data_IF_631650781958
#
_entry.id   IF_631650781958
#
_cell.length_a   1.000
_cell.length_b   1.000
_cell.length_c   1.000
_cell.angle_alpha   90.00
_cell.angle_beta   90.00
_cell.angle_gamma   90.00
#
_symmetry.space_group_name_H-M   'P 1'
#
loop_
_entity.id
_entity.type
_entity.pdbx_description
1 polymer ?
#
# COMPACT_ATOMS: atom_id res chain seq x y z
N UNK A 1 4.78 -33.81 11.44
CA UNK A 1 5.90 -34.33 10.94
C UNK A 1 5.29 -34.67 9.25
N UNK A 2 6.15 -34.28 8.33
CA UNK A 2 6.64 -34.48 7.45
C UNK A 2 6.48 -35.74 6.20
N UNK A 3 5.68 -36.10 5.91
CA UNK A 3 6.36 -37.55 5.12
C UNK A 3 7.45 -37.11 3.81
N UNK A 4 8.37 -37.67 3.79
CA UNK A 4 8.66 -37.73 2.50
C UNK A 4 9.24 -38.97 2.12
N UNK A 5 8.65 -40.18 2.60
CA UNK A 5 8.66 -41.47 1.85
C UNK A 5 7.81 -41.80 0.76
N UNK A 6 8.28 -41.83 -0.14
CA UNK A 6 7.86 -42.60 -1.86
C UNK A 6 7.18 -43.82 -1.23
N UNK A 7 5.78 -43.61 -2.02
CA UNK A 7 5.07 -45.59 -1.66
C UNK A 7 6.15 -46.57 -2.89
N UNK A 8 6.24 -47.38 -2.27
CA UNK A 8 7.05 -48.52 -3.27
C UNK A 8 5.49 -49.47 -3.66
N UNK A 9 5.73 -49.37 -5.09
CA UNK A 9 4.57 -49.84 -6.15
C UNK A 9 5.45 -51.46 -6.69
N UNK A 10 4.58 -52.25 -5.81
CA UNK A 10 4.88 -53.72 -6.46
C UNK A 10 4.16 -54.35 -7.57
N UNK A 11 4.50 -55.17 -8.20
CA UNK A 11 4.00 -55.93 -9.12
C UNK A 11 2.87 -57.18 -8.44
N UNK A 12 1.28 -57.11 -8.55
CA UNK A 12 0.48 -57.68 -7.61
C UNK A 12 -0.14 -57.06 -6.18
N UNK A 13 0.27 -55.90 -5.72
CA UNK A 13 -0.07 -55.44 -4.72
C UNK A 13 -1.50 -54.98 -4.75
N UNK A 14 -2.26 -55.29 -3.27
CA UNK A 14 -3.32 -54.47 -3.58
C UNK A 14 -3.73 -53.03 -2.83
N UNK A 15 -4.42 -52.18 -4.25
CA UNK A 15 -4.69 -50.63 -3.91
C UNK A 15 -5.39 -50.82 -2.42
N UNK A 16 -5.03 -49.54 -1.73
CA UNK A 16 -5.97 -48.92 -0.69
C UNK A 16 -5.35 -47.54 -1.01
N UNK A 17 -6.55 -47.02 -0.59
CA UNK A 17 -6.74 -45.13 -0.23
C UNK A 17 -5.22 -44.67 0.27
N UNK A 18 -5.01 -45.51 1.09
CA UNK A 18 -3.78 -44.65 2.19
C UNK A 18 -2.59 -44.94 0.98
N UNK A 19 -2.66 -45.51 0.42
CA UNK A 19 -1.09 -45.70 -0.63
C UNK A 19 -1.24 -44.17 -1.78
N UNK A 20 -2.23 -44.24 -2.16
CA UNK A 20 -2.58 -42.71 -3.04
C UNK A 20 -2.47 -41.67 -2.20
N UNK A 21 -3.30 -41.26 -1.10
CA UNK A 21 -2.87 -40.47 0.13
C UNK A 21 -1.49 -40.33 0.17
N UNK A 22 -0.47 -40.94 0.81
CA UNK A 22 0.61 -41.55 0.73
C UNK A 22 1.28 -40.96 -0.35
N UNK A 23 0.97 -40.76 -1.14
CA UNK A 23 1.67 -40.57 -2.57
C UNK A 23 1.47 -39.41 -2.76
N UNK A 24 0.26 -38.63 -2.71
CA UNK A 24 -0.20 -37.28 -2.66
C UNK A 24 0.59 -36.30 -1.96
N UNK A 25 0.53 -36.80 -0.35
CA UNK A 25 1.34 -35.91 0.56
C UNK A 25 2.98 -35.90 0.41
N UNK A 26 3.68 -37.16 -0.35
CA UNK A 26 4.77 -37.21 -0.41
C UNK A 26 5.03 -35.93 -1.41
N UNK A 27 4.15 -35.30 -2.72
CA UNK A 27 4.65 -34.59 -3.56
C UNK A 27 4.36 -33.25 -3.21
N UNK A 28 3.12 -33.40 -2.35
CA UNK A 28 2.98 -32.07 -1.67
C UNK A 28 4.11 -31.86 -0.55
N UNK A 29 4.72 -32.57 0.54
CA UNK A 29 5.69 -32.47 0.80
C UNK A 29 6.92 -31.43 0.59
N UNK A 30 7.18 -32.76 -1.22
CA UNK A 30 8.52 -32.25 -1.28
C UNK A 30 8.69 -31.17 -2.28
N UNK A 31 7.14 -30.43 -2.77
CA UNK A 31 6.93 -29.11 -3.49
C UNK A 31 7.11 -28.09 -2.33
N UNK A 32 6.65 -28.32 -1.39
CA UNK A 32 6.49 -27.24 -0.39
C UNK A 32 7.66 -26.95 0.40
N UNK A 33 8.62 -28.14 0.65
CA UNK A 33 10.12 -28.58 1.36
C UNK A 33 11.07 -27.50 0.09
N UNK A 34 11.29 -27.41 -1.19
CA UNK A 34 11.23 -26.75 -2.20
C UNK A 34 11.57 -25.75 -2.20
N UNK A 35 9.86 -25.11 -2.26
CA UNK A 35 9.30 -23.59 -2.14
C UNK A 35 9.93 -23.16 -0.61
N UNK A 36 10.08 -23.97 0.18
CA UNK A 36 10.47 -23.11 1.38
C UNK A 36 12.11 -22.94 1.38
N UNK A 37 12.59 -23.83 0.99
CA UNK A 37 14.31 -24.25 0.91
C UNK A 37 14.61 -22.62 -0.03
N UNK A 38 14.17 -22.15 -1.08
CA UNK A 38 14.26 -21.39 -2.47
C UNK A 38 13.63 -19.96 -1.85
N UNK A 39 13.18 -19.32 -0.92
CA UNK A 39 12.12 -18.61 -0.55
C UNK A 39 11.58 -18.50 0.73
N UNK A 40 12.28 -17.29 1.44
CA UNK A 40 11.97 -16.85 2.70
C UNK A 40 10.55 -16.23 2.84
N UNK A 41 9.92 -16.76 3.86
CA UNK A 41 8.67 -16.24 3.97
C UNK A 41 7.54 -16.74 2.57
N UNK A 42 7.34 -18.09 2.38
CA UNK A 42 6.55 -18.37 1.04
C UNK A 42 5.25 -18.23 1.12
N UNK A 43 4.59 -17.79 1.92
CA UNK A 43 2.93 -17.53 2.22
C UNK A 43 2.25 -15.97 2.28
N UNK A 44 1.38 -16.16 2.68
CA UNK A 44 0.08 -14.72 2.29
C UNK A 44 -0.60 -14.41 0.74
N UNK A 45 -0.77 -13.82 0.97
CA UNK A 45 -1.82 -13.42 -0.07
C UNK A 45 -1.32 -13.11 -1.78
N UNK A 46 -1.75 -13.14 -2.68
CA UNK A 46 -1.29 -12.58 -4.04
C UNK A 46 -2.43 -11.58 -4.54
N UNK A 47 -3.62 -12.03 -3.60
CA UNK A 47 -4.93 -10.80 -4.49
C UNK A 47 -5.45 -11.20 -2.78
N UNK A 48 -6.25 -10.00 -3.07
CA UNK A 48 -7.25 -9.91 -1.59
C UNK A 48 -8.09 -8.61 -1.97
N UNK A 49 -9.34 -9.25 -1.98
CA UNK A 49 -10.43 -7.65 -1.95
C UNK A 49 -11.43 -7.99 -0.58
N UNK A 50 -11.44 -7.14 -0.16
CA UNK A 50 -12.58 -7.24 1.24
C UNK A 50 -13.58 -5.97 1.00
N UNK A 51 -14.67 -6.41 1.00
CA UNK A 51 -16.57 -5.36 1.18
C UNK A 51 -16.59 -4.20 1.84
N UNK A 52 -16.04 -3.35 1.62
CA UNK A 52 -15.84 -2.21 1.56
C UNK A 52 -17.34 -1.49 2.82
N UNK A 53 -18.30 -2.04 1.93
CA UNK A 53 -19.62 -1.57 1.88
C UNK A 53 -20.14 -2.75 3.32
N UNK A 54 -19.87 -3.91 3.25
CA UNK A 54 -20.39 -4.61 4.06
C UNK A 54 -19.26 -4.39 5.11
N UNK A 55 -18.48 -4.54 5.66
CA UNK A 55 -18.06 -3.76 6.82
C UNK A 55 -18.12 -2.43 7.24
N UNK A 56 -18.77 -1.07 6.82
CA UNK A 56 -19.54 -0.35 7.04
C UNK A 56 -20.67 -0.56 7.81
N UNK A 57 -21.32 -1.71 7.38
CA UNK A 57 -22.65 -2.42 8.02
C UNK A 57 -22.63 -3.40 8.89
N UNK A 58 -21.09 -3.01 9.52
CA UNK A 58 -20.47 -4.15 10.61
C UNK A 58 -20.24 -5.47 10.14
N UNK A 59 -20.77 -5.85 8.85
CA UNK A 59 -20.19 -7.41 8.75
C UNK A 59 -18.75 -7.57 7.90
N UNK A 60 -18.02 -8.21 8.45
CA UNK A 60 -16.86 -8.52 7.14
C UNK A 60 -16.81 -9.68 6.64
N UNK A 61 -16.43 -9.67 5.31
CA UNK A 61 -17.38 -10.16 4.00
C UNK A 61 -15.86 -10.62 3.09
N UNK A 62 -15.02 -11.13 2.60
CA UNK A 62 -14.17 -11.42 1.63
C UNK A 62 -15.15 -11.27 0.21
N UNK A 63 -14.19 -10.75 -0.62
CA UNK A 63 -15.24 -10.77 -1.88
C UNK A 63 -13.69 -11.73 -3.05
N UNK A 64 -12.95 -11.66 -2.84
CA UNK A 64 -11.87 -12.27 -3.05
C UNK A 64 -10.33 -12.47 -1.79
N UNK A 65 -9.57 -13.87 -2.40
CA UNK A 65 -8.67 -14.63 -1.77
C UNK A 65 -7.34 -15.13 -2.39
N UNK A 66 -6.55 -14.85 -2.87
CA UNK A 66 -6.30 -15.90 -3.50
C UNK A 66 -4.52 -15.77 -2.65
N UNK A 67 -3.59 -17.13 -2.66
CA UNK A 67 -2.63 -16.95 -1.75
C UNK A 67 -2.21 -18.27 -1.01
N UNK A 68 -1.39 -18.42 -0.58
CA UNK A 68 -0.86 -19.84 0.31
C UNK A 68 -0.55 -19.43 1.60
N UNK A 69 -1.07 -20.45 2.42
CA UNK A 69 -1.24 -20.23 3.67
C UNK A 69 0.25 -20.81 4.73
N UNK A 70 0.46 -20.35 5.70
CA UNK A 70 1.75 -20.37 6.55
C UNK A 70 2.25 -21.91 6.58
N UNK A 71 1.14 -22.80 6.49
CA UNK A 71 1.34 -24.50 5.96
C UNK A 71 1.86 -24.57 5.11
N UNK A 72 1.42 -23.84 4.00
CA UNK A 72 1.90 -24.24 2.05
C UNK A 72 0.53 -24.59 1.49
N UNK A 73 -0.58 -24.60 2.74
CA UNK A 73 -1.82 -25.05 1.59
C UNK A 73 -1.99 -23.74 0.31
N UNK A 74 -1.98 -24.34 -0.65
CA UNK A 74 -2.56 -22.81 -1.41
C UNK A 74 -3.98 -22.74 -1.92
N UNK A 75 -4.79 -21.85 -1.95
CA UNK A 75 -6.32 -21.20 -2.35
C UNK A 75 -6.36 -20.14 -3.42
N UNK A 76 -7.22 -20.13 -3.60
CA UNK A 76 -7.94 -19.28 -5.03
C UNK A 76 -9.49 -19.45 -4.34
N UNK A 77 -9.95 -17.63 -3.87
CA UNK A 77 -11.28 -17.98 -3.50
C UNK A 77 -12.00 -16.77 -4.28
N UNK A 78 -13.29 -16.77 -5.52
CA UNK A 78 -13.84 -17.46 -5.25
C UNK A 78 -13.99 -18.57 -5.96
N UNK A 79 -12.28 -18.72 -7.49
CA UNK A 79 -12.60 -19.45 -8.33
C UNK A 79 -12.26 -20.97 -8.11
N UNK A 80 -11.68 -21.71 -6.99
CA UNK A 80 -11.83 -22.89 -6.86
C UNK A 80 -12.33 -23.03 -5.53
N UNK A 81 -12.01 -22.53 -4.52
CA UNK A 81 -12.31 -22.56 -3.14
C UNK A 81 -13.40 -21.62 -2.76
N UNK A 82 -14.59 -22.27 -1.71
CA UNK A 82 -15.79 -21.31 -1.54
C UNK A 82 -14.91 -20.32 -0.69
N UNK A 83 -16.03 -18.63 -0.72
CA UNK A 83 -15.57 -17.70 0.22
C UNK A 83 -16.15 -18.31 1.61
N UNK A 84 -15.32 -17.67 3.00
CA UNK A 84 -15.98 -18.01 4.38
C UNK A 84 -16.59 -17.13 4.57
N UNK A 85 -17.84 -17.84 4.91
CA UNK A 85 -18.93 -17.20 5.52
C UNK A 85 -18.58 -15.84 6.19
N UNK A 86 -19.48 -14.97 5.78
CA UNK A 86 -19.38 -13.30 6.77
C UNK A 86 -19.39 -13.55 7.66
N UNK A 87 -19.10 -12.39 8.65
CA UNK A 87 -18.96 -12.50 9.87
C UNK A 87 -19.19 -10.94 10.57
N UNK A 88 -19.85 -10.59 11.87
CA UNK A 88 -20.56 -9.83 11.94
C UNK A 88 -19.06 -9.21 13.56
N UNK A 89 -18.89 -8.10 12.82
CA UNK A 89 -17.67 -7.61 13.85
C UNK A 89 -18.08 -6.80 15.21
N UNK A 90 -19.16 -6.90 15.79
CA UNK A 90 -19.77 -5.93 16.62
C UNK A 90 -19.60 -6.36 18.14
N UNK A 91 -19.75 -7.55 17.95
CA UNK A 91 -19.30 -8.42 19.09
C UNK A 91 -17.55 -8.31 19.85
N UNK A 92 -17.14 -8.74 18.87
CA UNK A 92 -15.43 -8.91 18.46
C UNK A 92 -14.64 -7.66 18.62
N UNK A 93 -15.74 -6.34 18.71
CA UNK A 93 -14.79 -4.76 18.49
C UNK A 93 -15.16 -4.18 19.05
N UNK A 94 -15.63 -4.02 20.90
CA UNK A 94 -16.09 -3.45 21.80
C UNK A 94 -15.62 -2.28 21.73
N UNK A 95 -16.21 -0.43 21.86
CA UNK A 95 -16.04 0.35 22.00
C UNK A 95 -14.15 0.76 22.13
N UNK A 96 -14.10 0.60 23.20
CA UNK A 96 -12.84 0.39 24.28
C UNK A 96 -11.74 0.07 23.02
N UNK A 97 -11.76 -0.52 22.36
CA UNK A 97 -10.71 -1.31 21.45
C UNK A 97 -10.52 -0.56 20.41
N UNK A 98 -9.43 0.14 19.83
CA UNK A 98 -9.15 0.91 19.05
C UNK A 98 -9.23 0.30 17.45
N UNK A 99 -8.39 -1.12 17.50
CA UNK A 99 -8.28 -2.41 16.33
C UNK A 99 -8.92 -3.34 16.21
N UNK A 100 -8.80 -4.16 15.20
CA UNK A 100 -9.60 -5.45 15.89
C UNK A 100 -8.43 -6.17 14.24
N UNK A 101 -7.94 -6.96 14.60
CA UNK A 101 -7.04 -8.07 13.87
C UNK A 101 -7.94 -9.33 13.25
N UNK A 102 -8.18 -9.13 11.44
CA UNK A 102 -8.97 -10.29 11.21
C UNK A 102 -8.34 -11.15 10.74
N UNK A 103 -8.44 -12.73 10.82
CA UNK A 103 -7.21 -13.71 10.47
C UNK A 103 -7.97 -14.80 9.57
N UNK A 104 -7.72 -15.39 8.39
CA UNK A 104 -7.75 -15.99 7.57
C UNK A 104 -7.15 -17.75 7.98
N UNK A 105 -8.19 -18.43 8.40
CA UNK A 105 -7.41 -19.72 9.22
C UNK A 105 -8.49 -20.94 8.29
N UNK A 106 -7.52 -21.83 8.27
CA UNK A 106 -7.93 -23.28 8.19
C UNK A 106 -7.50 -24.19 8.71
N UNK A 107 -8.01 -25.59 9.24
CA UNK A 107 -7.81 -26.13 10.25
C UNK A 107 -6.45 -27.02 9.40
N UNK A 108 -5.50 -27.19 10.66
CA UNK A 108 -3.85 -27.70 10.59
C UNK A 108 -4.72 -29.34 10.72
N UNK A 109 -3.68 -29.91 9.27
CA UNK A 109 -3.56 -31.21 9.12
C UNK A 109 -2.81 -31.87 10.40
N UNK A 110 -4.03 -32.78 10.85
CA UNK A 110 -3.91 -33.53 12.28
C UNK A 110 -3.05 -34.94 11.84
N UNK A 111 -1.58 -35.38 12.09
CA UNK A 111 -1.20 -36.62 11.84
C UNK A 111 -1.76 -37.69 12.23
N UNK A 112 -2.53 -39.05 12.09
CA UNK A 112 -3.28 -39.72 12.36
C UNK A 112 -4.59 -39.39 12.80
N UNK A 113 -4.93 -38.50 12.65
CA UNK A 113 -6.50 -37.51 13.24
C UNK A 113 -7.27 -37.71 11.79
N UNK A 114 -8.66 -38.20 11.92
CA UNK A 114 -9.36 -37.44 10.73
C UNK A 114 -9.30 -35.76 10.36
N UNK A 115 -8.64 -36.31 8.95
CA UNK A 115 -8.99 -34.48 8.41
C UNK A 115 -10.06 -34.22 7.50
N UNK A 116 -10.42 -35.06 6.89
CA UNK A 116 -12.16 -35.22 6.17
C UNK A 116 -13.51 -35.09 6.84
N UNK A 117 -14.28 -34.53 6.99
CA UNK A 117 -15.94 -34.59 7.29
C UNK A 117 -16.39 -35.02 5.87
N UNK A 118 -16.72 -36.64 6.35
CA UNK A 118 -17.54 -36.94 5.41
C UNK A 118 -19.71 -36.90 5.73
N UNK A 119 -20.34 -35.66 5.09
CA UNK A 119 -21.60 -35.66 6.18
C UNK A 119 -22.75 -36.95 5.69
N UNK A 120 -22.37 -37.74 4.55
CA UNK A 120 -23.32 -39.05 5.25
C UNK A 120 -22.53 -40.08 6.02
N UNK A 121 -21.31 -40.01 6.23
CA UNK A 121 -20.90 -40.90 7.63
C UNK A 121 -20.61 -40.54 8.80
N UNK A 122 -21.18 -39.66 9.64
CA UNK A 122 -21.50 -38.64 10.44
C UNK A 122 -22.91 -37.79 10.76
N UNK A 123 -23.44 -39.07 10.88
CA UNK A 123 -25.30 -38.60 10.93
C UNK A 123 -25.51 -37.54 12.99
N UNK A 124 -24.41 -37.45 13.74
CA UNK A 124 -24.21 -36.39 14.54
C UNK A 124 -23.67 -35.51 14.47
N UNK A 125 -22.71 -35.34 13.55
CA UNK A 125 -22.78 -33.47 13.03
C UNK A 125 -24.06 -32.76 13.24
N UNK A 126 -24.09 -31.77 14.08
CA UNK A 126 -25.08 -31.15 13.58
C UNK A 126 -25.06 -30.04 12.42
N UNK A 127 -26.71 -30.90 11.78
CA UNK A 127 -26.33 -29.89 10.39
C UNK A 127 -26.49 -28.29 10.20
N UNK A 128 -25.63 -28.18 9.63
CA UNK A 128 -25.02 -26.54 9.42
C UNK A 128 -23.59 -25.79 10.64
N UNK A 129 -23.29 -26.63 11.21
CA UNK A 129 -22.01 -26.49 12.05
C UNK A 129 -21.36 -26.51 11.07
N UNK A 130 -20.18 -25.86 11.35
CA UNK A 130 -18.52 -25.70 10.51
C UNK A 130 -18.18 -26.62 10.61
N UNK A 131 -17.61 -27.25 9.79
CA UNK A 131 -16.37 -28.41 10.22
C UNK A 131 -15.41 -28.39 10.92
N UNK A 132 -14.98 -29.30 11.78
CA UNK A 132 -14.28 -29.07 12.48
C UNK A 132 -12.62 -29.37 12.25
N UNK A 133 -12.96 -30.45 10.64
CA UNK A 133 -11.88 -30.85 10.08
C UNK A 133 -11.25 -29.67 8.92
N UNK A 134 -10.00 -29.97 7.94
CA UNK A 134 -9.48 -29.47 7.51
C UNK A 134 -10.01 -29.34 6.04
N UNK A 135 -10.94 -30.60 5.98
CA UNK A 135 -11.98 -30.98 4.19
C UNK A 135 -13.28 -31.20 4.89
N UNK A 136 -14.18 -30.94 3.95
CA UNK A 136 -15.36 -31.23 3.84
C UNK A 136 -15.28 -32.39 2.32
N UNK A 137 -16.11 -33.54 2.24
CA UNK A 137 -16.38 -33.87 1.34
C UNK A 137 -17.74 -33.77 0.44
N UNK A 138 -17.53 -33.18 -0.70
CA UNK A 138 -18.43 -32.87 -1.47
C UNK A 138 -18.33 -33.93 -2.92
N UNK A 139 -19.57 -34.04 -3.48
CA UNK A 139 -19.90 -34.77 -4.70
C UNK A 139 -19.57 -33.84 -5.71
N UNK A 140 -18.69 -33.77 -6.63
CA UNK A 140 -18.97 -33.47 -8.10
C UNK A 140 -18.93 -33.81 -9.29
N UNK A 141 -19.58 -33.51 -10.17
CA UNK A 141 -19.48 -34.29 -11.58
C UNK A 141 -18.30 -34.24 -12.36
N UNK A 142 -17.76 -34.93 -12.24
CA UNK A 142 -16.70 -35.08 -13.50
C UNK A 142 -16.51 -35.75 -14.76
N UNK A 143 -16.27 -35.30 -15.89
CA UNK A 143 -16.44 -35.38 -17.24
C UNK A 143 -15.32 -36.31 -17.57
N UNK A 144 -15.24 -37.12 -17.97
CA UNK A 144 -13.83 -38.07 -18.91
C UNK A 144 -13.39 -37.50 -19.57
N UNK A 145 -12.10 -36.64 -19.73
CA UNK A 145 -11.64 -35.84 -20.74
C UNK A 145 -10.90 -36.73 -21.79
N UNK A 146 -10.59 -37.82 -21.74
CA UNK A 146 -10.67 -38.50 -22.99
C UNK A 146 -11.48 -38.52 -23.75
N UNK A 147 -12.68 -38.86 -23.28
CA UNK A 147 -13.90 -39.16 -24.38
C UNK A 147 -14.91 -37.76 -24.28
N UNK A 148 -14.86 -36.68 -24.02
CA UNK A 148 -15.71 -35.53 -23.54
C UNK A 148 -17.26 -36.14 -23.57
N UNK A 149 -17.34 -37.17 -23.19
CA UNK A 149 -18.76 -37.86 -22.76
C UNK A 149 -18.66 -38.77 -21.53
N UNK A 150 -19.39 -38.84 -20.25
CA UNK A 150 -19.88 -39.36 -19.50
C UNK A 150 -19.48 -38.46 -18.38
N UNK A 151 -20.38 -38.10 -17.50
CA UNK A 151 -19.96 -37.65 -15.93
C UNK A 151 -20.38 -38.96 -15.00
N UNK A 152 -19.60 -38.57 -14.34
CA UNK A 152 -19.48 -39.27 -12.90
C UNK A 152 -18.76 -38.34 -11.79
N UNK A 153 -19.83 -38.93 -10.76
CA UNK A 153 -19.56 -38.63 -9.46
C UNK A 153 -18.74 -39.09 -9.06
N UNK A 154 -17.34 -37.70 -8.29
CA UNK A 154 -16.49 -37.99 -7.54
C UNK A 154 -16.30 -37.36 -6.20
N UNK A 155 -15.84 -37.85 -5.25
CA UNK A 155 -16.07 -36.90 -4.12
C UNK A 155 -14.69 -36.39 -4.00
N UNK A 156 -14.72 -35.01 -3.66
CA UNK A 156 -13.38 -33.76 -3.55
C UNK A 156 -13.43 -33.52 -2.37
N UNK A 157 -12.20 -33.44 -1.94
CA UNK A 157 -12.17 -32.54 -0.21
C UNK A 157 -12.45 -31.02 -0.66
N UNK A 158 -13.23 -30.70 0.17
CA UNK A 158 -13.45 -28.78 -0.03
C UNK A 158 -12.30 -28.25 0.86
N UNK A 159 -11.79 -27.47 0.88
CA UNK A 159 -10.98 -26.86 1.78
C UNK A 159 -12.29 -25.99 3.14
N UNK A 160 -12.12 -25.94 4.21
CA UNK A 160 -12.86 -25.36 4.98
C UNK A 160 -12.42 -24.05 6.22
N UNK A 161 -12.36 -23.06 5.14
CA UNK A 161 -11.53 -22.11 5.31
C UNK A 161 -12.56 -21.04 6.23
N UNK A 162 -12.13 -20.14 7.19
CA UNK A 162 -12.91 -19.51 8.29
C UNK A 162 -12.23 -17.88 8.42
N UNK A 163 -12.87 -17.02 8.62
CA UNK A 163 -12.85 -15.78 9.31
C UNK A 163 -12.70 -16.11 10.79
N UNK A 164 -11.63 -15.54 11.31
CA UNK A 164 -11.36 -15.83 13.09
C UNK A 164 -10.78 -14.29 13.09
N UNK A 165 -11.78 -13.78 14.53
CA UNK A 165 -11.43 -12.87 15.00
C UNK A 165 -9.86 -12.74 15.95
N UNK A 166 -9.48 -11.71 16.79
CA UNK A 166 -7.84 -11.62 17.21
C UNK A 166 -8.40 -12.12 18.83
N UNK A 167 -10.08 -11.99 19.12
CA UNK A 167 -9.87 -12.62 20.22
C UNK A 167 -10.33 -13.93 20.74
N UNK A 168 -10.53 -14.61 19.44
CA UNK A 168 -10.59 -16.33 19.02
C UNK A 168 -9.70 -16.75 20.12
N UNK A 169 -10.02 -17.99 19.96
CA UNK A 169 -8.86 -19.31 20.10
C UNK A 169 -8.25 -20.25 18.56
N UNK A 170 -7.09 -19.42 18.00
CA UNK A 170 -6.72 -20.05 17.43
C UNK A 170 -5.65 -21.37 16.85
N UNK A 171 -5.16 -22.13 18.05
CA UNK A 171 -4.76 -23.07 18.07
C UNK A 171 -5.32 -23.99 17.12
N UNK A 172 -4.57 -24.78 16.96
CA UNK A 172 -5.03 -25.99 15.34
C UNK A 172 -5.29 -25.54 13.98
N UNK A 173 -5.17 -23.80 13.95
CA UNK A 173 -5.14 -23.53 12.69
C UNK A 173 -4.56 -23.01 11.79
N UNK A 174 -3.63 -22.78 10.91
CA UNK A 174 -2.99 -22.74 10.29
C UNK A 174 -3.84 -21.82 9.32
N UNK A 175 -2.82 -19.99 10.23
CA UNK A 175 -3.67 -18.87 10.05
C UNK A 175 -2.98 -17.82 10.03
N UNK A 176 -3.36 -16.44 9.54
CA UNK A 176 -2.33 -15.07 8.95
C UNK A 176 -3.74 -14.24 8.97
N UNK A 177 -2.85 -12.95 9.31
CA UNK A 177 -4.07 -11.70 9.55
C UNK A 177 -3.86 -11.17 8.31
N UNK A 178 -5.13 -11.30 7.57
CA UNK A 178 -5.59 -10.68 6.29
C UNK A 178 -6.15 -9.02 6.69
N UNK A 179 -6.57 -8.74 7.53
CA UNK A 179 -6.69 -6.95 7.84
C UNK A 179 -6.85 -6.72 9.03
N UNK A 180 -6.65 -5.67 9.07
CA UNK A 180 -7.01 -4.82 10.93
C UNK A 180 -8.03 -4.07 10.14
N UNK A 181 -9.15 -4.04 11.26
CA UNK A 181 -10.35 -3.16 11.04
C UNK A 181 -10.32 -1.95 12.83
N UNK A 182 -10.35 -0.58 11.87
CA UNK A 182 -10.65 0.49 12.76
C UNK A 182 -11.74 0.89 12.90
N UNK A 183 -11.65 2.54 13.80
CA UNK A 183 -12.90 3.16 13.25
C UNK A 183 -12.49 4.69 13.27
N UNK A 184 -13.65 5.19 12.05
CA UNK A 184 -13.61 5.81 11.46
C UNK A 184 -13.77 7.30 12.68
N UNK A 185 -13.98 8.51 12.28
CA UNK A 185 -14.42 9.77 12.91
C UNK A 185 -15.65 9.85 13.84
N UNK A 186 -16.89 8.98 12.88
CA UNK A 186 -17.92 8.76 13.20
C UNK A 186 -18.54 7.31 13.89
N UNK A 187 -17.33 6.52 13.96
CA UNK A 187 -17.32 5.31 14.66
C UNK A 187 -17.48 3.96 14.19
N UNK A 188 -17.89 4.81 12.84
CA UNK A 188 -17.94 3.45 12.06
C UNK A 188 -16.65 2.36 11.53
N UNK A 189 -16.87 0.88 11.66
CA UNK A 189 -16.14 0.30 11.12
C UNK A 189 -14.97 0.37 9.91
N UNK A 190 -13.77 0.71 9.49
CA UNK A 190 -13.25 0.91 8.25
C UNK A 190 -11.84 -0.18 8.50
N UNK A 191 -11.34 -0.32 7.18
CA UNK A 191 -10.12 -1.20 7.14
C UNK A 191 -9.16 -0.20 7.37
N UNK A 192 -8.04 -0.71 8.34
CA UNK A 192 -6.94 0.35 8.61
C UNK A 192 -6.27 0.24 6.93
N UNK A 193 -6.20 1.95 6.85
CA UNK A 193 -5.55 1.97 5.49
C UNK A 193 -4.11 1.68 5.26
N UNK A 194 -3.56 1.75 6.81
CA UNK A 194 -1.67 1.64 6.56
C UNK A 194 -1.84 -0.34 6.86
N UNK A 195 -2.10 -1.10 6.80
CA UNK A 195 -2.14 -2.36 7.51
C UNK A 195 -1.99 -2.98 5.98
N UNK A 196 -0.83 -3.91 6.21
CA UNK A 196 -0.58 -4.64 4.65
C UNK A 196 -0.94 -6.23 5.08
N UNK A 197 -1.35 -6.96 4.32
CA UNK A 197 -1.11 -8.43 4.67
C UNK A 197 -0.16 -8.93 4.08
N UNK A 198 0.23 -10.05 5.15
CA UNK A 198 1.55 -10.73 4.30
C UNK A 198 1.01 -11.30 3.04
N UNK A 199 2.03 -10.83 2.53
CA UNK A 199 1.90 -11.19 0.68
C UNK A 199 3.00 -11.81 0.18
N UNK A 200 2.65 -12.45 -1.07
CA UNK A 200 3.27 -12.67 -2.04
C UNK A 200 3.33 -11.76 -3.12
N UNK A 201 3.16 -10.60 -3.26
CA UNK A 201 2.72 -9.85 -4.40
C UNK A 201 2.90 -8.22 -4.16
N UNK A 202 3.74 -7.67 -4.32
CA UNK A 202 3.42 -6.57 -4.24
C UNK A 202 2.50 -5.28 -4.51
N UNK A 203 1.65 -6.32 -5.91
CA UNK A 203 0.43 -5.54 -6.19
C UNK A 203 -0.92 -5.87 -5.04
N UNK A 204 -0.39 -6.39 -4.27
CA UNK A 204 -1.73 -6.97 -3.62
C UNK A 204 -2.16 -6.11 -2.58
N UNK A 205 -1.05 -4.84 -2.34
CA UNK A 205 -1.79 -3.50 -1.04
C UNK A 205 -0.96 -2.36 -2.07
N UNK A 206 -2.64 -1.55 -2.29
CA UNK A 206 -2.26 -0.36 -2.38
C UNK A 206 -1.70 0.71 -1.66
N UNK A 207 -1.83 0.59 -0.36
CA UNK A 207 -0.70 1.41 0.14
C UNK A 207 0.97 1.17 0.25
N UNK A 208 1.33 -0.20 -0.05
CA UNK A 208 2.84 -0.45 -0.06
C UNK A 208 2.94 0.04 -1.86
N UNK A 209 2.37 -0.10 -2.60
CA UNK A 209 2.21 0.43 -4.21
C UNK A 209 2.42 1.76 -3.65
N UNK A 210 1.76 2.52 -3.22
CA UNK A 210 1.99 3.92 -2.87
C UNK A 210 2.46 4.58 -2.66
N UNK A 211 3.63 3.77 -1.17
CA UNK A 211 4.47 4.26 -0.18
C UNK A 211 5.47 4.30 -1.78
N UNK A 212 6.30 2.94 -2.18
CA UNK A 212 7.02 2.76 -3.08
C UNK A 212 7.26 3.90 -4.28
N UNK A 213 5.56 4.30 -4.75
CA UNK A 213 5.84 5.24 -5.49
C UNK A 213 6.40 6.72 -5.35
N UNK A 214 6.01 6.78 -4.01
CA UNK A 214 6.43 8.07 -2.80
C UNK A 214 7.51 8.47 -2.79
N UNK A 215 8.49 7.26 -2.54
CA UNK A 215 9.63 6.80 -2.64
C UNK A 215 10.40 7.16 -3.57
N UNK A 216 9.72 6.53 -5.10
CA UNK A 216 10.59 6.97 -5.93
C UNK A 216 10.11 8.21 -7.12
N UNK A 217 9.13 9.45 -6.44
CA UNK A 217 8.83 11.16 -6.76
C UNK A 217 10.41 11.65 -5.83
N UNK A 218 9.95 11.39 -4.50
CA UNK A 218 11.05 11.97 -3.39
C UNK A 218 12.46 11.74 -3.95
N UNK A 219 12.85 10.44 -4.74
CA UNK A 219 14.51 10.69 -5.07
C UNK A 219 14.41 11.34 -6.86
N UNK A 220 13.55 11.22 -7.47
CA UNK A 220 13.50 11.73 -8.39
C UNK A 220 13.96 13.43 -8.61
N UNK A 221 12.82 13.46 -7.67
CA UNK A 221 12.97 15.69 -7.20
C UNK A 221 14.48 15.48 -6.73
N UNK A 222 14.60 14.68 -6.06
CA UNK A 222 16.55 14.71 -5.28
C UNK A 222 17.42 15.19 -6.28
N UNK A 223 17.42 13.31 -7.15
CA UNK A 223 18.13 13.77 -8.33
C UNK A 223 18.27 14.81 -9.34
N UNK A 224 16.74 15.40 -9.48
CA UNK A 224 16.89 16.76 -10.13
C UNK A 224 17.53 17.81 -9.99
N UNK A 225 17.30 18.40 -8.31
CA UNK A 225 17.87 19.00 -7.69
C UNK A 225 19.39 19.56 -7.89
N UNK A 226 19.71 17.93 -7.29
CA UNK A 226 21.16 17.27 -7.30
C UNK A 226 22.09 17.87 -8.94
N UNK A 227 21.53 17.45 -9.71
CA UNK A 227 22.40 17.41 -10.94
C UNK A 227 21.84 18.99 -11.84
N UNK A 228 20.87 20.01 -11.57
CA UNK A 228 20.67 21.04 -12.14
C UNK A 228 22.02 21.73 -12.08
N UNK A 229 22.64 22.27 -10.97
CA UNK A 229 23.88 23.36 -10.78
C UNK A 229 25.29 22.47 -11.31
N UNK A 230 25.59 21.33 -11.26
CA UNK A 230 26.43 20.51 -12.53
C UNK A 230 26.26 20.48 -14.27
N UNK A 231 25.11 20.35 -14.76
CA UNK A 231 24.88 20.17 -15.92
C UNK A 231 24.79 21.98 -16.59
N UNK A 232 24.98 22.91 -15.50
CA UNK A 232 25.01 24.31 -15.90
C UNK A 232 26.48 24.88 -16.09
N UNK A 233 27.07 23.73 -15.33
CA UNK A 233 28.96 24.60 -15.29
C UNK A 233 29.88 23.70 -16.45
N UNK A 234 29.63 22.85 -17.55
CA UNK A 234 29.79 22.53 -18.50
C UNK A 234 31.57 22.30 -18.78
N UNK A 235 32.14 22.25 -17.44
CA UNK A 235 33.82 21.68 -17.56
C UNK A 235 33.94 21.43 -15.73
N UNK A 236 34.21 19.93 -15.59
CA UNK A 236 35.04 19.76 -14.43
C UNK A 236 36.16 20.30 -13.76
N UNK A 237 35.95 21.26 -13.43
CA UNK A 237 37.09 22.36 -12.42
C UNK A 237 37.52 20.98 -11.42
N UNK A 238 38.78 20.87 -10.98
CA UNK A 238 39.23 19.89 -10.39
C UNK A 238 39.52 20.11 -8.97
N UNK A 239 38.94 21.16 -8.37
CA UNK A 239 38.46 21.84 -6.72
C UNK A 239 37.14 21.88 -6.69
N UNK A 240 36.41 20.38 -5.60
CA UNK A 240 35.55 20.25 -5.35
C UNK A 240 35.29 20.84 -4.20
N UNK A 241 34.46 22.06 -3.46
CA UNK A 241 34.57 22.38 -1.73
C UNK A 241 34.01 21.39 -1.32
N UNK A 242 34.25 20.98 0.20
CA UNK A 242 33.19 19.80 0.61
C UNK A 242 32.34 20.02 0.79
N UNK A 243 31.09 20.63 0.60
CA UNK A 243 29.82 20.70 0.15
C UNK A 243 29.30 20.10 -1.11
N UNK A 244 30.35 20.34 -1.96
CA UNK A 244 29.95 19.85 -3.95
C UNK A 244 30.26 18.19 -3.75
N UNK A 245 31.09 18.00 -2.84
CA UNK A 245 31.40 16.61 -2.57
C UNK A 245 30.77 15.67 -2.33
N UNK A 246 29.99 16.32 -0.93
CA UNK A 246 28.70 15.64 -0.12
C UNK A 246 27.54 15.47 -1.05
N UNK A 247 27.37 16.62 -1.84
CA UNK A 247 26.17 16.40 -2.76
C UNK A 247 26.32 15.59 -3.94
N UNK A 248 27.82 15.34 -4.24
CA UNK A 248 28.42 14.41 -5.10
C UNK A 248 27.80 12.72 -5.05
N UNK A 249 27.91 12.73 -3.99
CA UNK A 249 27.99 11.28 -2.91
C UNK A 249 26.69 11.51 -2.69
N UNK A 250 26.29 12.13 -2.17
CA UNK A 250 24.01 12.34 -2.34
C UNK A 250 23.51 11.71 -3.77
N UNK A 251 23.83 12.79 -4.98
CA UNK A 251 23.48 12.05 -5.86
C UNK A 251 23.42 10.78 -6.85
N UNK A 252 25.02 10.26 -6.18
CA UNK A 252 25.53 8.91 -6.68
C UNK A 252 24.52 7.81 -5.87
N UNK A 253 24.46 8.47 -4.50
CA UNK A 253 23.21 7.34 -3.90
C UNK A 253 22.20 7.08 -4.80
N UNK A 254 21.43 8.28 -4.58
CA UNK A 254 20.04 8.77 -5.11
C UNK A 254 19.87 7.77 -6.12
N UNK A 255 21.17 8.31 -7.78
CA UNK A 255 21.16 7.39 -8.77
C UNK A 255 21.27 6.43 -9.19
N UNK A 256 21.74 5.38 -7.92
CA UNK A 256 22.29 4.07 -7.91
C UNK A 256 20.79 3.93 -7.59
N UNK A 257 20.12 3.88 -6.21
CA UNK A 257 19.06 2.92 -6.16
C UNK A 257 17.30 3.64 -6.79
N UNK A 258 17.13 4.73 -7.32
CA UNK A 258 16.32 4.69 -8.29
C UNK A 258 15.55 4.21 -9.06
N UNK A 259 16.77 3.68 -10.12
CA UNK A 259 16.31 3.21 -11.07
C UNK A 259 15.65 1.21 -10.66
N UNK A 260 16.52 1.08 -9.72
CA UNK A 260 16.31 -0.39 -9.24
C UNK A 260 15.01 0.01 -8.34
N UNK A 261 14.69 0.96 -7.64
CA UNK A 261 13.51 0.94 -7.12
C UNK A 261 11.88 1.00 -8.28
N UNK A 262 12.26 1.58 -8.83
CA UNK A 262 11.40 2.10 -10.42
C UNK A 262 11.27 0.65 -10.98
N UNK A 263 12.08 -0.34 -11.53
CA UNK A 263 11.81 -1.26 -11.78
C UNK A 263 10.91 -2.57 -10.94
N UNK A 264 10.96 -2.08 -9.91
CA UNK A 264 10.43 -2.89 -8.79
C UNK A 264 8.88 -2.30 -8.75
N UNK A 265 8.88 -1.39 -8.52
CA UNK A 265 7.57 -0.72 -8.82
C UNK A 265 6.65 -0.89 -10.21
N UNK A 266 7.53 -0.78 -11.50
CA UNK A 266 6.85 -1.18 -12.71
C UNK A 266 7.00 -2.82 -12.79
N UNK A 267 7.20 -3.30 -12.24
CA UNK A 267 6.99 -4.80 -12.83
C UNK A 267 5.69 -5.37 -11.58
N UNK A 268 5.98 -4.58 -10.37
CA UNK A 268 4.85 -4.93 -9.33
C UNK A 268 4.38 -6.27 -8.98
N UNK A 269 5.15 -7.10 -9.86
CA UNK A 269 5.06 -8.51 -8.95
C UNK A 269 6.20 -8.85 -8.22
N UNK A 270 5.94 -9.83 -7.15
CA UNK A 270 7.48 -10.91 -6.63
C UNK A 270 6.54 -10.20 -5.11
N UNK A 271 7.91 -11.24 -4.24
CA UNK A 271 7.40 -11.25 -2.99
C UNK A 271 8.19 -9.50 -2.70
N UNK A 272 7.58 -8.77 -1.46
CA UNK A 272 8.15 -7.82 -0.46
C UNK A 272 9.23 -7.41 -0.58
N UNK A 273 9.90 -8.70 0.19
CA UNK A 273 11.26 -8.72 0.80
C UNK A 273 12.25 -7.91 -0.55
N UNK A 274 12.44 -8.42 -1.58
CA UNK A 274 13.25 -7.10 -2.65
C UNK A 274 12.87 -5.97 -2.41
N UNK A 275 11.90 -5.81 -2.39
CA UNK A 275 11.19 -4.07 -1.98
C UNK A 275 12.68 -3.55 -1.26
N UNK A 276 11.56 -4.22 0.47
CA UNK A 276 12.48 -3.67 1.45
C UNK A 276 13.74 -4.03 1.25
N UNK A 277 14.20 -4.50 0.97
CA UNK A 277 16.13 -5.31 0.47
C UNK A 277 16.29 -3.71 0.04
N UNK A 278 15.74 -3.25 -0.75
CA UNK A 278 16.16 -2.27 -1.70
C UNK A 278 15.99 -1.01 -0.85
N UNK A 279 15.11 -0.65 -0.10
CA UNK A 279 14.93 0.63 0.31
C UNK A 279 15.73 0.46 1.69
N UNK A 280 16.17 -0.57 2.30
CA UNK A 280 16.81 -0.78 3.49
C UNK A 280 18.24 -0.53 2.79
N UNK A 281 19.10 -1.01 1.93
CA UNK A 281 20.61 -0.17 1.03
C UNK A 281 20.19 1.34 1.33
N UNK A 282 19.01 1.44 0.69
CA UNK A 282 18.86 3.25 0.36
C UNK A 282 19.15 4.31 1.57
N UNK A 283 18.53 3.72 2.80
CA UNK A 283 18.10 4.09 4.22
C UNK A 283 19.87 4.10 4.68
N UNK A 284 19.97 2.84 4.27
CA UNK A 284 21.68 2.34 4.92
C UNK A 284 23.01 3.45 4.22
N UNK A 285 22.74 3.62 2.89
CA UNK A 285 23.41 4.44 2.16
C UNK A 285 23.07 6.05 2.48
N UNK A 286 21.91 6.28 2.58
CA UNK A 286 21.68 7.68 3.45
C UNK A 286 22.55 7.92 4.74
N UNK A 287 22.52 7.09 5.75
CA UNK A 287 22.71 7.13 6.65
C UNK A 287 24.42 7.77 7.57
N UNK A 288 25.04 7.48 5.88
CA UNK A 288 26.23 8.10 5.66
C UNK A 288 26.20 10.14 6.00
N UNK A 289 25.19 10.42 5.48
CA UNK A 289 25.30 11.44 5.81
C UNK A 289 24.45 12.90 6.68
N UNK A 290 23.91 11.40 7.53
CA UNK A 290 23.88 12.06 9.27
C UNK A 290 24.75 11.73 10.76
N UNK A 291 24.86 12.78 11.13
CA UNK A 291 25.66 12.57 12.65
C UNK A 291 25.25 11.89 13.48
N UNK A 292 24.03 11.66 13.94
CA UNK A 292 22.89 11.12 14.75
C UNK A 292 22.10 9.51 13.93
N UNK A 293 21.69 9.49 12.91
CA UNK A 293 21.22 7.99 12.23
C UNK A 293 22.36 7.14 12.04
N UNK A 294 22.43 5.93 12.31
CA UNK A 294 22.92 4.62 12.66
C UNK A 294 22.46 3.18 11.28
N UNK A 295 23.00 2.72 10.79
CA UNK A 295 22.80 1.52 10.21
C UNK A 295 22.26 0.77 10.92
N UNK A 296 22.89 0.54 11.63
CA UNK A 296 22.16 -0.78 12.73
C UNK A 296 20.82 -0.68 13.43
N UNK A 297 20.02 0.65 13.55
CA UNK A 297 18.92 0.77 14.26
C UNK A 297 17.73 1.11 12.60
N UNK A 298 17.88 0.78 11.79
CA UNK A 298 17.11 0.83 10.84
C UNK A 298 16.01 -0.42 11.45
N UNK A 299 15.04 -0.63 10.75
CA UNK A 299 13.74 -1.40 11.43
C UNK A 299 14.05 -2.82 10.26
N UNK A 300 14.04 -3.90 11.14
CA UNK A 300 14.14 -5.32 10.65
C UNK A 300 12.71 -5.60 9.65
N UNK A 301 13.27 -6.63 8.60
CA UNK A 301 11.46 -6.78 7.78
C UNK A 301 10.99 -7.98 8.39
N UNK A 302 9.68 -7.50 8.74
CA UNK A 302 8.62 -8.33 9.55
C UNK A 302 7.33 -8.54 8.27
N UNK A 303 7.62 -10.12 7.91
CA UNK A 303 6.48 -10.92 7.43
C UNK A 303 4.80 -10.75 7.67
N UNK A 304 5.05 -10.56 9.03
CA UNK A 304 3.79 -10.43 9.86
C UNK A 304 3.20 -9.03 10.02
N UNK A 305 4.37 -8.29 9.90
CA UNK A 305 3.94 -7.03 10.28
C UNK A 305 4.26 -5.79 9.20
N UNK A 306 3.89 -6.31 7.62
CA UNK A 306 4.41 -5.96 6.44
C UNK A 306 4.35 -4.25 6.40
N UNK A 307 2.86 -3.45 7.09
CA UNK A 307 2.45 -2.49 7.15
C UNK A 307 3.58 -1.52 8.26
N UNK A 308 4.17 -2.00 9.31
CA UNK A 308 4.58 -1.20 10.41
C UNK A 308 6.46 -1.31 9.86
N UNK A 309 6.96 -2.33 8.90
CA UNK A 309 8.18 -2.00 8.91
C UNK A 309 8.18 -1.69 7.85
N UNK A 310 7.60 -1.13 6.39
CA UNK A 310 7.72 -0.39 5.97
C UNK A 310 7.57 0.52 6.03
N UNK A 311 6.50 0.96 6.97
CA UNK A 311 6.34 2.82 7.60
C UNK A 311 7.27 3.10 8.18
N UNK A 312 8.06 2.62 8.86
CA UNK A 312 8.99 2.67 9.96
C UNK A 312 10.35 2.93 9.17
N UNK A 313 10.43 1.91 8.01
CA UNK A 313 11.68 2.40 7.07
C UNK A 313 11.39 3.31 6.02
N UNK A 314 9.94 3.71 5.13
CA UNK A 314 9.50 5.05 4.84
C UNK A 314 9.89 6.23 5.32
N UNK A 315 9.56 6.33 6.38
CA UNK A 315 10.06 7.30 7.43
C UNK A 315 11.54 7.27 7.63
N UNK A 316 12.38 6.63 8.04
CA UNK A 316 13.38 6.54 8.04
C UNK A 316 14.17 7.11 6.95
N UNK A 317 13.46 6.54 5.42
CA UNK A 317 14.34 7.40 4.34
C UNK A 317 13.96 8.57 4.11
N UNK A 318 12.98 8.94 4.59
CA UNK A 318 12.40 10.98 4.70
C UNK A 318 13.26 11.37 5.59
N UNK A 319 13.39 11.51 6.97
CA UNK A 319 13.93 11.87 7.81
C UNK A 319 15.47 12.12 7.27
N UNK A 320 16.16 11.22 6.60
CA UNK A 320 17.63 11.27 5.94
C UNK A 320 17.89 11.83 5.28
N UNK A 321 16.97 12.17 3.64
CA UNK A 321 16.81 12.46 2.68
C UNK A 321 16.46 14.22 3.38
N UNK A 322 15.75 14.29 4.45
CA UNK A 322 15.43 15.95 4.53
C UNK A 322 16.63 16.44 5.64
N UNK A 323 17.26 15.44 6.75
CA UNK A 323 18.48 15.99 7.11
C UNK A 323 19.76 16.66 6.37
N UNK A 324 19.97 15.85 5.25
CA UNK A 324 21.10 15.62 4.52
C UNK A 324 21.04 17.24 3.49
N UNK A 325 19.69 17.49 2.94
CA UNK A 325 19.73 18.72 2.19
C UNK A 325 18.44 19.38 2.76
N UNK A 326 18.30 20.40 3.73
CA UNK A 326 16.64 21.07 4.56
C UNK A 326 15.96 21.40 3.27
N UNK A 327 14.56 20.98 2.67
CA UNK A 327 13.75 21.49 1.83
C UNK A 327 13.44 22.58 1.58
N UNK A 328 14.04 23.45 0.19
CA UNK A 328 14.05 24.93 -0.04
C UNK A 328 12.16 24.96 -0.25
N UNK A 329 11.83 24.74 0.16
CA UNK A 329 10.36 24.46 0.31
C UNK A 329 9.49 23.79 1.56
N UNK A 330 8.09 24.57 1.66
CA UNK A 330 6.87 24.12 2.64
C UNK A 330 5.88 23.69 2.01
N UNK A 331 5.21 23.06 2.51
CA UNK A 331 4.16 22.47 1.58
C UNK A 331 2.78 23.17 2.84
N UNK A 332 1.96 24.09 2.27
CA UNK A 332 0.73 24.34 3.21
C UNK A 332 -0.39 23.29 2.88
N UNK A 333 -1.22 22.57 3.59
CA UNK A 333 -2.26 21.95 3.42
C UNK A 333 -3.41 22.50 3.50
N UNK A 334 -4.23 22.87 2.28
CA UNK A 334 -5.80 23.38 2.28
C UNK A 334 -6.42 22.28 2.72
N UNK A 335 -7.30 22.67 3.84
CA UNK A 335 -8.36 21.62 4.12
C UNK A 335 -9.98 22.81 3.48
N UNK A 336 -10.79 21.66 3.47
CA UNK A 336 -11.95 22.32 3.01
C UNK A 336 -12.91 22.62 4.21
N UNK A 337 -12.90 24.15 3.38
CA UNK A 337 -13.92 25.05 4.79
C UNK A 337 -14.73 24.93 4.02
N UNK A 338 -15.48 25.05 2.86
CA UNK A 338 -16.90 25.49 2.64
C UNK A 338 -16.90 24.60 0.99
N UNK A 339 -18.37 24.72 0.33
CA UNK A 339 -18.14 24.39 -0.76
C UNK A 339 -17.56 24.89 -1.99
N UNK A 340 -16.25 24.36 -2.33
CA UNK A 340 -15.30 25.06 -3.29
C UNK A 340 -14.68 25.70 -2.49
N UNK A 341 -14.22 25.63 -1.87
CA UNK A 341 -13.47 26.71 -0.63
C UNK A 341 -12.19 26.01 0.00
N UNK A 342 -11.06 26.00 -0.24
CA UNK A 342 -10.07 25.63 0.64
C UNK A 342 -9.24 26.33 1.07
N UNK A 343 -9.04 26.19 2.57
CA UNK A 343 -8.34 26.76 3.17
C UNK A 343 -7.27 26.38 3.89
N UNK A 344 -5.93 27.52 4.22
CA UNK A 344 -4.65 26.80 4.55
C UNK A 344 -4.13 28.25 5.42
N UNK A 345 -2.93 27.96 6.23
CA UNK A 345 -2.68 28.65 7.27
C UNK A 345 -0.98 29.21 7.08
N UNK A 346 -0.40 30.00 6.70
CA UNK A 346 1.00 29.85 6.73
C UNK A 346 1.62 30.60 8.31
N UNK A 347 2.32 30.07 9.07
CA UNK A 347 2.88 29.86 10.39
C UNK A 347 3.92 30.67 10.77
N UNK A 348 4.62 31.10 10.08
CA UNK A 348 6.07 32.28 9.81
C UNK A 348 5.95 33.07 9.05
N UNK A 349 6.37 34.67 9.52
CA UNK A 349 6.45 35.89 8.75
C UNK A 349 7.86 35.22 7.58
N UNK A 350 8.64 34.63 7.91
CA UNK A 350 9.98 34.83 7.16
C UNK A 350 9.27 33.86 5.38
N UNK A 351 8.23 32.84 5.45
CA UNK A 351 7.96 32.48 4.76
C UNK A 351 7.23 33.93 3.30
N UNK A 352 6.59 34.63 3.67
CA UNK A 352 6.01 35.74 2.56
C UNK A 352 7.46 36.66 2.38
N UNK A 353 8.73 36.74 3.20
CA UNK A 353 9.95 37.95 2.69
C UNK A 353 10.72 37.32 1.54
N UNK A 354 11.37 36.07 1.44
CA UNK A 354 12.14 35.70 0.37
C UNK A 354 12.02 34.59 -0.21
N UNK A 355 10.26 34.38 -0.63
CA UNK A 355 10.14 32.81 -0.86
C UNK A 355 9.25 33.63 -2.26
N UNK A 356 9.10 32.26 -3.11
CA UNK A 356 8.03 32.23 -4.42
C UNK A 356 6.40 31.06 -3.94
N UNK A 357 5.46 31.55 -3.86
CA UNK A 357 4.32 30.94 -4.06
C UNK A 357 3.89 29.92 -5.40
N UNK A 358 3.36 28.90 -5.19
CA UNK A 358 2.98 27.57 -6.33
C UNK A 358 2.02 27.22 -5.90
N UNK A 359 0.62 26.94 -6.54
CA UNK A 359 -0.46 26.04 -6.33
C UNK A 359 -0.12 24.81 -7.07
N UNK A 360 -0.34 23.25 -6.84
CA UNK A 360 0.28 22.02 -7.28
C UNK A 360 -1.63 22.38 -7.40
N UNK A 361 -1.76 21.93 -8.27
CA UNK A 361 -3.24 21.83 -8.99
C UNK A 361 -3.55 20.01 -9.77
N UNK A 362 -4.06 19.04 -9.26
CA UNK A 362 -4.59 17.68 -9.99
C UNK A 362 -6.07 17.87 -10.11
N UNK A 363 -6.78 17.49 -11.26
CA UNK A 363 -8.12 17.07 -11.13
C UNK A 363 -8.56 16.25 -11.97
N UNK A 364 -9.91 15.75 -11.75
CA UNK A 364 -10.11 14.63 -13.19
C UNK A 364 -10.44 15.03 -14.44
N UNK A 365 -9.79 15.85 -15.26
CA UNK A 365 -9.51 16.30 -16.31
C UNK A 365 -8.47 16.23 -17.54
N UNK A 366 -8.61 16.69 -18.74
CA UNK A 366 -7.42 16.71 -19.36
C UNK A 366 -6.57 17.75 -18.48
N UNK A 367 -5.08 17.15 -19.00
CA UNK A 367 -3.91 17.96 -18.66
C UNK A 367 -4.18 19.37 -19.34
N UNK A 368 -4.14 19.61 -20.32
CA UNK A 368 -4.53 21.00 -21.46
C UNK A 368 -5.91 21.83 -20.61
N UNK A 369 -6.45 20.83 -20.10
CA UNK A 369 -8.05 21.42 -19.74
C UNK A 369 -7.83 22.30 -18.43
N UNK A 370 -6.71 21.71 -17.71
CA UNK A 370 -6.16 22.05 -16.10
C UNK A 370 -5.27 23.30 -16.49
N UNK A 371 -4.47 22.95 -17.27
CA UNK A 371 -3.53 24.29 -17.85
C UNK A 371 -3.98 25.65 -18.23
N UNK A 372 -5.13 25.50 -19.16
CA UNK A 372 -6.19 26.58 -19.68
C UNK A 372 -7.19 27.36 -18.26
N UNK A 373 -7.91 26.10 -18.08
CA UNK A 373 -9.25 26.75 -16.80
C UNK A 373 -8.54 26.93 -15.55
N UNK A 374 -7.23 26.60 -14.98
CA UNK A 374 -7.09 27.07 -13.79
C UNK A 374 -6.67 28.18 -13.48
N UNK A 375 -5.58 28.85 -14.21
CA UNK A 375 -5.51 30.27 -14.28
C UNK A 375 -6.92 31.68 -14.50
N UNK A 376 -7.53 30.91 -15.38
CA UNK A 376 -8.98 32.04 -15.22
C UNK A 376 -9.83 31.36 -14.19
N UNK A 377 -10.03 30.34 -13.94
CA UNK A 377 -11.23 30.31 -12.56
C UNK A 377 -10.98 30.01 -11.35
N UNK A 378 -9.78 29.82 -11.04
CA UNK A 378 -9.47 29.61 -9.43
C UNK A 378 -9.04 30.78 -9.16
N UNK A 379 -9.64 30.91 -7.87
CA UNK A 379 -9.28 32.48 -7.45
C UNK A 379 -8.60 32.24 -6.09
N UNK A 380 -7.70 32.64 -5.96
CA UNK A 380 -6.34 32.98 -4.26
C UNK A 380 -6.57 34.00 -3.73
N UNK A 381 -6.83 34.25 -2.28
CA UNK A 381 -6.87 35.26 -1.89
C UNK A 381 -6.55 35.06 -0.24
N UNK A 382 -6.92 36.23 0.41
CA UNK A 382 -7.18 35.94 2.14
C UNK A 382 -8.24 35.12 2.38
N UNK A 383 -7.92 34.69 3.60
CA UNK A 383 -9.34 34.14 4.01
C UNK A 383 -10.87 35.23 3.87
N UNK A 384 -10.63 36.25 4.55
CA UNK A 384 -11.54 37.20 4.62
C UNK A 384 -11.76 37.68 3.66
N UNK A 385 -11.10 38.06 2.33
CA UNK A 385 -11.38 38.36 0.93
C UNK A 385 -12.23 37.86 0.29
N UNK A 386 -11.84 36.42 -0.05
CA UNK A 386 -12.11 35.36 -0.90
C UNK A 386 -13.89 35.01 -1.44
N UNK A 387 -14.41 35.43 -0.47
CA UNK A 387 -15.89 35.71 -0.69
C UNK A 387 -16.57 37.11 -1.57
N UNK A 388 -16.08 37.94 -0.87
CA UNK A 388 -16.15 39.14 -1.59
C UNK A 388 -15.76 39.06 -3.01
N UNK A 389 -14.85 38.42 -3.05
CA UNK A 389 -13.87 38.33 -4.68
C UNK A 389 -14.74 37.10 -5.24
N UNK A 390 -15.67 36.04 -5.07
CA UNK A 390 -16.36 34.99 -5.47
C UNK A 390 -17.94 35.82 -6.29
N UNK A 391 -18.40 36.68 -4.67
CA UNK A 391 -19.70 37.29 -4.95
C UNK A 391 -19.31 38.72 -6.15
N UNK A 392 -18.85 38.89 -6.76
CA UNK A 392 -18.38 40.52 -7.57
C UNK A 392 -18.11 40.26 -8.61
N UNK A 393 -17.38 39.18 -8.55
CA UNK A 393 -16.86 38.16 -9.88
C UNK A 393 -15.58 38.89 -10.02
N UNK A 394 -14.73 39.53 -8.80
CA UNK A 394 -13.48 40.37 -9.08
C UNK A 394 -12.27 39.46 -9.08
N UNK A 395 -11.24 40.22 -10.04
CA UNK A 395 -9.60 39.18 -9.78
C UNK A 395 -9.02 38.99 -8.98
N UNK A 396 -8.54 37.37 -8.95
CA UNK A 396 -8.02 37.39 -7.36
C UNK A 396 -5.73 37.55 -7.50
N UNK A 397 -5.55 36.70 -6.94
CA UNK A 397 -3.72 36.96 -6.85
C UNK A 397 -3.90 35.96 -8.84
N UNK A 398 -2.99 36.75 -9.41
CA UNK A 398 -3.03 35.98 -10.75
C UNK A 398 -2.11 34.55 -10.94
N UNK A 399 -2.75 33.65 -11.09
CA UNK A 399 -1.62 32.78 -11.06
C UNK A 399 -0.73 31.89 -12.83
N UNK A 400 0.13 31.66 -13.07
CA UNK A 400 0.60 31.36 -14.12
C UNK A 400 1.08 29.89 -14.37
N UNK A 401 0.32 29.17 -15.46
CA UNK A 401 1.20 27.84 -15.68
C UNK A 401 2.89 27.82 -15.46
N UNK A 402 3.68 26.97 -15.41
CA UNK A 402 5.16 26.63 -15.29
C UNK A 402 5.32 25.45 -15.89
N UNK A 403 5.58 24.99 -16.71
CA UNK A 403 5.77 23.46 -17.31
C UNK A 403 6.53 23.09 -16.48
N UNK A 404 8.05 23.65 -15.97
CA UNK A 404 8.39 23.24 -15.02
C UNK A 404 8.97 23.57 -13.88
N UNK A 405 8.51 23.25 -12.67
CA UNK A 405 8.39 23.35 -11.47
C UNK A 405 9.81 23.80 -11.21
N UNK A 406 9.94 24.98 -9.90
CA UNK A 406 11.44 25.34 -9.66
C UNK A 406 11.91 23.93 -9.32
N UNK A 407 13.67 23.48 -8.99
CA UNK A 407 14.21 22.17 -8.58
C UNK A 407 13.84 21.89 -7.20
N UNK A 408 13.37 22.82 -6.28
CA UNK A 408 13.60 22.72 -5.09
C UNK A 408 11.33 22.18 -4.96
N UNK A 409 10.79 21.85 -5.65
CA UNK A 409 9.37 21.42 -5.71
C UNK A 409 9.12 20.25 -6.06
N UNK A 410 8.97 18.92 -5.42
CA UNK A 410 8.71 17.69 -5.52
C UNK A 410 7.63 17.53 -7.00
N UNK A 411 8.07 16.92 -8.08
CA UNK A 411 7.06 16.96 -9.09
C UNK A 411 6.25 15.65 -8.75
N UNK A 412 4.86 15.87 -8.39
CA UNK A 412 3.95 14.53 -8.66
C UNK A 412 3.30 14.76 -10.24
N UNK A 413 3.09 13.33 -10.47
CA UNK A 413 3.34 12.82 -12.25
C UNK A 413 1.94 13.21 -12.59
N UNK A 414 0.50 13.61 -12.06
CA UNK A 414 -0.69 14.41 -11.87
C UNK A 414 -0.40 15.80 -11.46
N UNK A 415 -0.09 16.52 -11.24
CA UNK A 415 -0.21 17.64 -10.91
C UNK A 415 0.72 18.59 -11.60
N UNK A 416 -0.33 19.87 -12.20
CA UNK A 416 0.00 21.42 -13.08
C UNK A 416 0.46 21.97 -11.99
N UNK A 417 1.27 22.83 -12.14
CA UNK A 417 2.11 23.94 -11.19
C UNK A 417 1.84 25.65 -11.96
N UNK A 418 1.63 26.03 -10.95
CA UNK A 418 0.48 27.50 -11.17
C UNK A 418 2.00 28.61 -10.09
N UNK A 419 2.85 29.72 -10.51
CA UNK A 419 3.58 30.37 -10.30
C UNK A 419 2.24 31.31 -9.46
N UNK A 420 2.10 31.95 -7.80
CA UNK A 420 1.03 32.88 -7.80
C UNK A 420 1.86 34.38 -7.81
N UNK A 421 1.34 34.96 -8.76
CA UNK A 421 1.78 36.70 -8.41
C UNK A 421 1.80 37.35 -7.00
N UNK A 422 3.18 37.88 -6.44
CA UNK A 422 2.91 38.61 -5.56
C UNK A 422 3.13 39.76 -5.42
N UNK A 423 2.21 40.56 -5.65
CA UNK A 423 1.80 42.04 -5.71
C UNK A 423 0.91 42.40 -5.50
N UNK A 424 1.02 43.32 -4.71
CA UNK A 424 -0.76 44.12 -4.75
C UNK A 424 -1.31 44.00 -3.15
N UNK A 425 -2.59 44.48 -3.08
CA UNK A 425 -3.36 44.90 -1.92
C UNK A 425 -4.07 43.27 -1.66
N UNK A 426 -4.22 42.37 -2.60
CA UNK A 426 -4.37 40.98 -2.34
C UNK A 426 -3.60 40.50 -1.61
N UNK A 427 -2.41 40.53 -2.28
CA UNK A 427 -0.91 39.99 -1.41
C UNK A 427 -0.71 40.20 -0.15
N UNK A 428 -0.68 41.81 0.07
CA UNK A 428 -0.94 42.65 1.11
C UNK A 428 -1.47 41.59 2.25
N UNK A 429 -2.69 41.66 1.99
CA UNK A 429 -3.59 40.96 2.76
C UNK A 429 -4.19 39.74 3.36
N UNK A 430 -3.54 39.16 2.24
CA UNK A 430 -2.83 37.74 2.68
C UNK A 430 -1.55 37.50 3.54
N UNK A 431 -0.86 38.40 3.43
CA UNK A 431 0.57 38.13 3.96
C UNK A 431 0.01 38.92 5.94
N UNK A 432 -0.86 39.92 5.71
CA UNK A 432 -1.47 40.74 7.15
C UNK A 432 -2.34 39.47 7.62
N UNK A 433 -3.26 38.54 7.34
CA UNK A 433 -3.74 37.54 7.90
C UNK A 433 -3.15 36.00 8.08
N UNK A 434 -2.35 35.70 7.37
CA UNK A 434 -1.54 34.26 7.44
C UNK A 434 -2.86 33.16 6.79
N UNK A 435 -3.53 33.56 6.63
CA UNK A 435 -4.59 33.17 5.77
C UNK A 435 -5.08 32.69 4.38
N UNK A 436 -5.19 31.88 3.89
CA UNK A 436 -5.26 31.58 2.56
C UNK A 436 -6.25 31.00 1.89
N UNK A 437 -6.84 31.78 1.55
CA UNK A 437 -8.32 30.52 1.08
C UNK A 437 -7.86 30.78 -0.64
N UNK A 438 -8.57 29.48 -1.49
CA UNK A 438 -8.49 29.15 -2.58
C UNK A 438 -9.78 28.65 -2.86
N UNK A 439 -10.10 29.36 -3.80
CA UNK A 439 -11.77 28.74 -4.06
C UNK A 439 -11.57 28.29 -5.56
N UNK A 440 -12.15 27.10 -6.22
CA UNK A 440 -11.84 26.18 -7.38
C UNK A 440 -13.05 25.75 -7.70
N UNK A 441 -13.80 26.34 -9.16
CA UNK A 441 -15.39 25.98 -9.23
C UNK A 441 -15.78 24.79 -10.01
N UNK A 442 -16.87 23.99 -9.76
CA UNK A 442 -17.58 22.95 -9.82
C UNK A 442 -16.67 22.58 -11.21
N UNK A 443 -16.36 23.25 -12.45
CA UNK A 443 -15.96 23.15 -13.69
C UNK A 443 -14.42 22.71 -13.73
N UNK A 444 -13.91 22.63 -12.56
CA UNK A 444 -12.55 21.55 -12.46
C UNK A 444 -12.79 20.73 -11.59
N UNK A 445 -13.31 19.16 -12.05
CA UNK A 445 -13.67 18.41 -11.42
C UNK A 445 -13.02 17.28 -10.66
N UNK A 446 -13.49 17.40 -9.33
CA UNK A 446 -12.83 16.70 -8.04
C UNK A 446 -11.10 17.08 -8.05
N UNK A 447 -10.68 18.81 -7.59
CA UNK A 447 -9.34 19.16 -7.72
C UNK A 447 -9.07 19.08 -6.61
N UNK A 448 -7.67 18.28 -6.37
CA UNK A 448 -6.66 18.08 -5.48
C UNK A 448 -5.54 18.89 -5.60
N UNK A 449 -5.25 20.00 -4.56
CA UNK A 449 -4.83 21.24 -4.44
C UNK A 449 -3.52 21.45 -3.65
N UNK A 450 -2.59 21.86 -3.51
CA UNK A 450 -1.72 21.72 -2.70
C UNK A 450 -0.81 23.02 -3.20
N UNK A 451 -0.60 24.35 -1.22
CA UNK A 451 -0.02 25.38 -1.73
C UNK A 451 1.47 25.28 -0.97
N UNK A 452 2.33 25.51 -2.37
CA UNK A 452 4.14 25.10 -2.14
C UNK A 452 4.65 26.39 -2.12
N UNK A 453 5.48 26.84 -1.26
CA UNK A 453 6.27 27.55 -0.92
C UNK A 453 7.66 27.91 -0.77
N UNK A 454 8.27 28.19 -1.64
CA UNK A 454 10.02 27.76 -2.44
C UNK A 454 10.43 28.97 -1.52
N UNK A 455 11.77 28.56 -0.44
CA UNK A 455 12.15 29.86 -0.26
C UNK A 455 13.79 29.69 -0.86
N UNK A 456 13.94 30.89 -1.35
CA UNK A 456 15.16 31.34 -2.18
C UNK A 456 16.87 31.30 -0.55
#
# INVERSE_FOLDING_TARGET
>A
MRNRHRVVWTKGMFLTPQQFQTQDQFFEDALQFRFAASQFANWGVTELAIDSDALGNGLFRLSKCTGVMPDGEAFDMPDIDELPASRAVAEHFPPNRESLDVFLGIPENRPRARNVSIPEADPDEPSGALPTTRYLAETRMFTDENTGNEEKPVQVARRTFRILFEDEYRDGFSAFRIAQVTRNAAGMPILNPRFIAPCLNLASSTYLSGLLRRQIEILTTKSGTLSGPRRQRGKITAEFSPSETANFWLLHTVNSYLPELKHIWKVRRGHPEPAYVAMLRLAGALSTFSLEARPENLPDYDHDDLGRCFTLLDQAIRDLMETVIPSKFVSVHLEVKDRFIWGGSVTEDQYFRDSQFYLAVSAKMGVDDIIRKVPQLVKISSQDDIQRLIRNALPALALRHIPVPPAAIPIKLDNQYFALNQGGDLWNAMMLSRQIAVHAPGEIVDPKMELLIVLE
#
